data_IF_111643561401
#
_entry.id   IF_111643561401
#
_cell.length_a   1.000
_cell.length_b   1.000
_cell.length_c   1.000
_cell.angle_alpha   90.00
_cell.angle_beta   90.00
_cell.angle_gamma   90.00
#
_symmetry.space_group_name_H-M   'P 1'
#
loop_
_entity.id
_entity.type
_entity.pdbx_description
1 polymer ?
#
# COMPACT_ATOMS: atom_id res chain seq x y z
N UNK A 1 -23.68 17.22 -1.39
CA UNK A 1 -22.56 17.00 -0.70
C UNK A 1 -21.31 16.61 -1.56
N UNK A 2 -20.45 17.59 -1.97
CA UNK A 2 -19.19 16.56 -2.73
C UNK A 2 -18.50 15.26 -2.11
N UNK A 3 -18.31 14.51 -2.01
CA UNK A 3 -17.33 13.21 -1.56
C UNK A 3 -15.96 13.41 -1.43
N UNK A 4 -15.98 13.31 -0.51
CA UNK A 4 -14.23 13.31 0.04
C UNK A 4 -12.96 12.09 -0.94
N UNK A 5 -12.55 12.80 -0.98
CA UNK A 5 -10.85 12.32 -1.67
C UNK A 5 -10.29 11.27 -0.65
N UNK A 6 -10.47 9.78 -0.94
CA UNK A 6 -9.78 9.24 0.09
C UNK A 6 -8.39 8.53 -0.50
N UNK A 7 -7.78 8.60 -0.10
CA UNK A 7 -6.31 7.68 -0.34
C UNK A 7 -5.51 6.46 0.32
N UNK A 8 -5.32 5.90 0.17
CA UNK A 8 -4.64 4.49 0.93
C UNK A 8 -3.76 4.34 -0.02
N UNK A 9 -2.84 3.53 0.68
CA UNK A 9 -1.45 3.01 -0.28
C UNK A 9 -1.14 1.24 -0.14
N UNK A 10 -0.71 0.84 -1.18
CA UNK A 10 -1.07 -0.52 -1.11
C UNK A 10 0.53 -1.24 -1.68
N UNK A 11 1.38 -2.47 -1.47
CA UNK A 11 1.68 -3.47 -2.07
C UNK A 11 1.23 -4.13 -2.70
N UNK A 12 0.13 -4.40 -2.23
CA UNK A 12 -0.77 -5.67 -2.95
C UNK A 12 -0.09 -6.99 -3.58
N UNK A 13 1.29 -7.43 -2.30
CA UNK A 13 1.90 -8.74 -3.12
C UNK A 13 0.94 -9.71 -3.30
N UNK A 14 0.58 -10.41 -2.03
CA UNK A 14 -0.58 -10.77 -1.74
C UNK A 14 -1.59 -11.30 -1.33
N UNK A 15 -2.44 -10.53 -2.46
CA UNK A 15 -3.64 -10.38 -1.57
C UNK A 15 -4.45 -11.09 -0.38
N UNK A 16 -4.79 -10.43 0.61
CA UNK A 16 -5.91 -11.18 1.51
C UNK A 16 -6.76 -10.13 2.26
N UNK A 17 -7.46 -10.79 3.07
CA UNK A 17 -8.34 -10.57 3.69
C UNK A 17 -8.61 -9.22 4.21
N UNK A 18 -7.17 -9.02 4.87
CA UNK A 18 -6.86 -7.70 5.87
C UNK A 18 -6.63 -6.45 4.63
N UNK A 19 -5.96 -6.83 3.44
CA UNK A 19 -6.53 -5.90 2.13
C UNK A 19 -7.80 -5.12 1.71
N UNK A 20 -8.73 -6.16 2.14
CA UNK A 20 -10.16 -5.97 1.30
C UNK A 20 -10.63 -5.40 2.95
N UNK A 21 -10.13 -5.29 3.82
CA UNK A 21 -10.80 -4.94 5.41
C UNK A 21 -10.86 -3.28 4.85
N UNK A 22 -9.17 -2.92 4.68
CA UNK A 22 -9.02 -1.69 4.56
C UNK A 22 -9.72 -1.22 3.61
N UNK A 23 -9.71 -1.38 2.40
CA UNK A 23 -10.56 -1.11 1.30
C UNK A 23 -11.97 -0.53 1.51
N UNK A 24 -12.60 -2.01 2.55
CA UNK A 24 -13.62 -1.61 2.80
C UNK A 24 -14.21 -0.48 3.60
N UNK A 25 -13.21 -0.03 4.61
CA UNK A 25 -13.18 0.67 5.35
C UNK A 25 -12.98 2.10 4.84
N UNK A 26 -11.58 2.27 3.89
CA UNK A 26 -11.79 3.41 3.49
C UNK A 26 -12.68 4.02 2.19
N UNK A 27 -12.99 3.16 1.62
CA UNK A 27 -14.33 3.40 0.57
C UNK A 27 -15.68 3.88 1.03
N UNK A 28 -15.67 3.70 2.55
CA UNK A 28 -16.74 4.22 3.07
C UNK A 28 -16.74 5.55 3.11
N UNK A 29 -15.79 6.50 3.82
CA UNK A 29 -15.48 7.61 3.78
C UNK A 29 -15.90 8.97 2.84
N UNK A 30 -15.29 7.96 1.35
CA UNK A 30 -15.83 8.49 -0.10
C UNK A 30 -15.48 7.53 -0.91
N UNK A 31 -14.70 8.94 -2.07
CA UNK A 31 -14.11 8.48 -3.42
C UNK A 31 -12.59 8.25 -3.01
N UNK A 32 -12.38 6.85 -3.29
CA UNK A 32 -11.15 5.86 -2.55
C UNK A 32 -10.45 5.96 -4.19
N UNK A 33 -8.94 6.51 -3.92
CA UNK A 33 -7.80 6.40 -4.73
C UNK A 33 -6.78 5.53 -3.90
N UNK A 34 -6.41 4.76 -4.32
CA UNK A 34 -5.29 3.80 -3.91
C UNK A 34 -3.69 4.07 -4.77
N UNK A 35 -2.85 4.40 -3.99
CA UNK A 35 -1.34 4.18 -3.91
C UNK A 35 -0.93 2.71 -4.41
N UNK A 36 -0.85 2.73 -5.49
CA UNK A 36 0.48 0.91 -5.46
C UNK A 36 1.86 1.06 -5.99
N UNK A 37 1.97 0.67 -4.80
CA UNK A 37 3.80 0.87 -4.98
C UNK A 37 4.46 0.35 -5.95
N UNK A 38 5.25 0.77 -6.22
CA UNK A 38 5.95 0.48 -7.57
C UNK A 38 6.81 -0.84 -7.19
N UNK A 39 7.04 -1.62 -7.88
CA UNK A 39 8.08 -3.03 -7.46
C UNK A 39 9.32 -2.27 -6.89
N UNK A 40 10.13 -1.12 -7.51
CA UNK A 40 11.17 -0.53 -7.15
C UNK A 40 11.12 -0.17 -6.03
N UNK A 41 9.88 0.74 -5.13
CA UNK A 41 9.41 1.23 -4.06
C UNK A 41 9.46 0.15 -2.95
N UNK A 42 8.91 -1.01 -3.42
CA UNK A 42 8.79 -2.17 -2.70
C UNK A 42 10.40 -2.45 -2.34
N UNK A 43 10.97 -2.69 -3.42
CA UNK A 43 12.31 -3.61 -3.30
C UNK A 43 13.21 -2.55 -2.58
N UNK A 44 12.66 -1.05 -2.19
CA UNK A 44 13.39 -0.35 -1.32
C UNK A 44 13.70 -0.41 0.04
N UNK A 45 12.80 -1.21 0.67
CA UNK A 45 12.48 -1.84 1.70
C UNK A 45 12.00 -2.98 2.55
N UNK A 46 11.52 -3.78 1.36
CA UNK A 46 11.36 -5.22 1.49
C UNK A 46 11.48 -6.14 0.17
N UNK A 47 11.53 -7.51 0.62
CA UNK A 47 11.56 -8.42 -0.70
C UNK A 47 10.61 -8.04 -1.69
N UNK A 48 11.36 -8.24 -3.28
CA UNK A 48 10.40 -7.86 -4.09
C UNK A 48 9.50 -8.78 -4.36
N UNK A 49 8.32 -8.25 -4.31
CA UNK A 49 7.18 -8.70 -4.73
C UNK A 49 7.10 -9.84 -5.60
N UNK A 50 5.96 -11.28 -5.15
CA UNK A 50 5.98 -12.10 -6.21
C UNK A 50 4.85 -11.51 -7.19
N UNK A 51 4.05 -10.81 -7.39
CA UNK A 51 3.21 -10.37 -8.90
C UNK A 51 4.43 -8.95 -9.07
N UNK A 52 4.67 -8.49 -10.57
CA UNK A 52 4.88 -7.43 -11.23
C UNK A 52 3.78 -6.41 -10.72
N UNK A 53 4.09 -4.77 -10.76
CA UNK A 53 3.60 -3.75 -10.89
C UNK A 53 1.94 -4.29 -11.29
N UNK A 54 2.22 -4.62 -13.00
CA UNK A 54 1.06 -4.25 -13.61
C UNK A 54 -0.24 -5.31 -13.35
N UNK A 55 0.44 -6.93 -12.92
CA UNK A 55 -0.40 -7.73 -12.23
C UNK A 55 -0.88 -7.20 -11.28
N UNK A 56 -0.50 -6.54 -10.33
CA UNK A 56 -0.99 -6.23 -9.21
C UNK A 56 -2.08 -5.11 -9.24
N UNK A 57 -1.64 -4.40 -9.81
CA UNK A 57 -2.57 -3.27 -10.84
C UNK A 57 -3.71 -3.95 -11.24
N UNK A 58 -3.83 -4.87 -12.64
CA UNK A 58 -4.90 -5.43 -12.65
C UNK A 58 -6.09 -6.22 -11.69
N UNK A 59 -5.17 -6.94 -10.92
CA UNK A 59 -6.03 -7.61 -9.48
C UNK A 59 -6.99 -6.28 -8.88
N UNK A 60 -6.33 -4.94 -8.54
CA UNK A 60 -6.63 -4.26 -7.73
C UNK A 60 -7.96 -3.56 -8.70
N UNK A 61 -7.79 -3.22 -10.11
CA UNK A 61 -8.67 -2.51 -10.90
C UNK A 61 -10.05 -3.63 -10.73
N UNK A 62 -10.02 -4.56 -10.52
CA UNK A 62 -10.98 -5.44 -10.20
C UNK A 62 -11.82 -6.09 -8.72
N UNK A 63 -11.48 -4.89 -8.08
CA UNK A 63 -11.79 -4.79 -6.63
C UNK A 63 -12.67 -3.60 -6.75
N UNK A 64 -13.90 -4.09 -6.41
CA UNK A 64 -15.48 -3.28 -5.74
C UNK A 64 -14.69 -2.15 -4.79
N UNK A 65 -15.13 -0.84 -5.31
CA UNK A 65 -14.95 0.45 -4.37
C UNK A 65 -13.66 1.14 -4.93
N UNK A 66 -12.71 0.75 -5.41
CA UNK A 66 -11.33 1.24 -5.83
C UNK A 66 -12.03 2.30 -7.24
N UNK A 67 -11.75 3.35 -6.82
CA UNK A 67 -12.48 4.38 -8.09
C UNK A 67 -10.90 5.10 -8.88
N UNK A 68 -10.13 5.05 -8.64
CA UNK A 68 -8.40 5.42 -9.13
C UNK A 68 -7.28 4.74 -8.18
N UNK A 69 -6.38 3.98 -9.60
CA UNK A 69 -5.21 3.58 -9.16
C UNK A 69 -4.18 4.22 -9.77
N UNK A 70 -3.26 5.13 -8.72
CA UNK A 70 -2.09 5.92 -8.91
C UNK A 70 -0.47 4.92 -8.85
N UNK A 71 0.38 5.14 -9.44
CA UNK A 71 1.52 4.65 -8.85
C UNK A 71 2.80 5.39 -7.83
N UNK A 72 2.85 4.82 -6.41
CA UNK A 72 3.70 5.35 -5.82
C UNK A 72 5.13 4.67 -5.86
N UNK A 73 6.07 5.65 -5.88
CA UNK A 73 7.00 5.37 -6.68
C UNK A 73 8.11 5.63 -5.58
N UNK A 74 7.60 5.99 -4.25
CA UNK A 74 8.53 5.87 -2.85
C UNK A 74 7.89 5.52 -2.03
N UNK A 75 8.43 4.43 -1.15
CA UNK A 75 8.33 3.56 0.11
C UNK A 75 7.27 5.17 1.56
N UNK A 76 7.92 6.16 1.10
CA UNK A 76 7.19 7.41 1.83
C UNK A 76 6.20 7.65 1.26
N UNK A 77 4.65 8.28 1.97
CA UNK A 77 3.33 8.61 1.59
C UNK A 77 3.75 9.95 0.82
N UNK A 78 4.88 10.61 0.99
CA UNK A 78 4.87 11.93 1.44
C UNK A 78 4.49 12.84 0.05
N UNK A 79 5.15 12.30 -0.69
CA UNK A 79 4.87 13.06 -2.00
C UNK A 79 3.07 12.54 -3.13
N UNK A 80 3.01 11.68 -3.04
CA UNK A 80 1.97 11.33 -3.49
C UNK A 80 0.76 12.07 -2.40
N UNK A 81 0.65 12.17 -1.59
CA UNK A 81 -0.12 13.04 -0.54
C UNK A 81 -0.19 14.30 -1.10
N UNK A 82 1.11 15.35 -1.04
CA UNK A 82 1.43 16.58 -1.27
C UNK A 82 0.38 16.72 -3.31
N UNK A 83 0.58 15.44 -4.25
CA UNK A 83 0.64 15.59 -5.54
C UNK A 83 -1.37 15.69 -5.61
N UNK A 84 -1.52 14.31 -5.02
CA UNK A 84 -3.04 13.81 -5.15
C UNK A 84 -4.13 14.42 -3.70
N UNK A 85 -3.68 15.29 -2.96
CA UNK A 85 -4.05 16.18 -2.19
C UNK A 85 -5.52 15.55 -1.53
N UNK A 86 -5.58 14.43 -0.92
CA UNK A 86 -6.63 13.56 -0.45
C UNK A 86 -7.57 14.34 0.94
N UNK A 87 -8.66 14.34 0.84
CA UNK A 87 -9.24 15.19 2.16
C UNK A 87 -8.78 14.02 3.09
N UNK A 88 -8.56 12.80 3.28
CA UNK A 88 -8.32 11.75 4.43
C UNK A 88 -7.46 10.60 3.65
N UNK A 89 -6.23 10.66 4.24
CA UNK A 89 -6.11 9.01 4.18
C UNK A 89 -5.99 8.27 5.12
N UNK A 90 -6.40 7.10 5.14
CA UNK A 90 -6.52 5.52 5.93
C UNK A 90 -5.65 5.06 5.82
N UNK A 91 -5.35 4.63 7.12
CA UNK A 91 -3.87 3.52 7.02
C UNK A 91 -4.37 2.40 8.46
N UNK A 92 -3.71 1.15 8.39
CA UNK A 92 -3.49 0.64 9.57
C UNK A 92 -2.81 1.08 10.93
N UNK A 93 -3.32 0.46 11.99
CA UNK A 93 -2.30 1.25 13.16
C UNK A 93 -1.18 0.30 13.31
N UNK A 94 -0.69 -0.69 12.48
CA UNK A 94 0.21 -1.46 12.51
C UNK A 94 2.09 -0.88 12.56
N UNK A 95 1.54 0.39 11.65
CA UNK A 95 2.64 1.37 11.72
C UNK A 95 3.48 1.93 12.84
N UNK A 96 2.18 2.13 14.26
CA UNK A 96 2.62 2.25 15.37
C UNK A 96 3.10 1.07 16.09
N UNK A 97 4.32 0.35 15.20
CA UNK A 97 4.43 -1.17 16.24
C UNK A 97 6.17 -1.08 15.97
N UNK A 98 6.50 -0.34 14.86
CA UNK A 98 8.16 -0.14 14.59
C UNK A 98 8.07 1.45 14.44
N UNK A 99 9.89 1.18 14.61
CA UNK A 99 10.75 2.68 14.66
C UNK A 99 10.19 3.37 13.32
N UNK A 100 10.61 2.29 11.98
CA UNK A 100 10.24 3.05 10.23
C UNK A 100 9.08 3.15 10.73
N UNK A 101 8.12 2.26 10.51
CA UNK A 101 6.06 2.35 10.79
C UNK A 101 5.83 4.19 11.23
N UNK A 102 6.51 4.67 12.71
CA UNK A 102 6.32 5.86 13.37
C UNK A 102 7.00 6.97 12.32
N UNK A 103 8.65 6.62 11.84
CA UNK A 103 8.57 7.45 10.99
C UNK A 103 7.69 7.91 9.89
N UNK A 104 7.73 6.81 8.75
CA UNK A 104 6.59 7.06 7.68
C UNK A 104 5.30 7.93 8.09
N UNK A 105 4.57 7.75 9.84
CA UNK A 105 3.56 8.12 10.29
C UNK A 105 3.90 9.39 10.06
N UNK A 106 5.00 10.23 11.00
CA UNK A 106 5.36 11.54 10.78
C UNK A 106 5.46 12.24 9.41
N UNK A 107 6.08 11.60 8.39
CA UNK A 107 6.06 12.28 7.39
C UNK A 107 4.62 12.12 6.32
N UNK A 108 3.77 10.92 6.52
CA UNK A 108 2.56 11.10 6.46
C UNK A 108 1.71 12.58 7.07
N UNK A 109 2.12 12.89 8.15
CA UNK A 109 1.30 13.64 8.62
C UNK A 109 1.67 15.10 8.61
N UNK A 110 2.90 14.77 8.03
CA UNK A 110 3.68 16.93 7.73
C UNK A 110 3.19 16.90 6.51
N UNK A 111 3.00 15.89 5.38
CA UNK A 111 2.17 16.05 4.42
C UNK A 111 0.41 16.46 4.52
N UNK A 112 0.02 15.68 5.23
CA UNK A 112 -1.44 15.95 5.42
C UNK A 112 -1.90 17.34 5.79
N UNK A 113 -0.72 17.58 6.80
CA UNK A 113 -0.57 19.00 7.58
C UNK A 113 -0.74 19.98 6.39
N UNK A 114 0.15 20.29 5.42
CA UNK A 114 0.33 21.24 4.26
C UNK A 114 -0.97 20.82 3.06
N UNK A 115 -1.57 20.14 3.18
CA UNK A 115 -2.59 20.09 2.56
C UNK A 115 -3.86 20.37 3.32
N UNK A 116 -4.32 20.30 4.65
CA UNK A 116 -5.60 20.75 5.45
C UNK A 116 -6.44 19.24 5.40
N UNK A 117 -5.39 18.01 5.11
CA UNK A 117 -5.55 16.67 4.93
C UNK A 117 -5.78 15.95 6.47
N UNK A 118 -6.51 14.97 6.92
CA UNK A 118 -7.05 14.51 7.93
C UNK A 118 -6.49 12.84 8.04
N UNK A 119 -5.38 12.48 8.88
CA UNK A 119 -5.12 10.95 8.72
C UNK A 119 -6.54 9.86 9.82
N UNK A 120 -6.75 9.17 8.95
CA UNK A 120 -7.94 7.83 10.34
C UNK A 120 -7.60 6.98 10.44
N UNK A 121 -6.69 5.84 11.46
CA UNK A 121 -6.19 4.95 11.60
C UNK A 121 -7.39 4.22 11.58
N UNK A 122 -7.09 2.69 11.22
CA UNK A 122 -7.70 1.99 11.74
C UNK A 122 -7.00 0.39 12.47
N UNK A 123 -7.84 -0.52 13.01
CA UNK A 123 -7.31 -1.31 13.56
C UNK A 123 -6.65 -2.27 12.30
N UNK A 124 -5.66 -2.43 12.55
CA UNK A 124 -5.00 -3.66 11.81
C UNK A 124 -5.47 -5.00 11.66
N UNK A 125 -5.70 -5.84 10.82
CA UNK A 125 -6.13 -7.55 10.64
C UNK A 125 -4.96 -7.94 10.97
N UNK A 126 -5.01 -9.05 12.02
CA UNK A 126 -4.20 -9.75 13.26
C UNK A 126 -4.13 -10.60 12.40
N UNK A 127 -2.82 -11.59 12.22
CA UNK A 127 -2.45 -13.11 12.25
C UNK A 127 -2.24 -12.99 10.47
N UNK A 128 -2.51 -11.85 9.74
CA UNK A 128 -1.77 -11.66 8.41
C UNK A 128 -1.20 -10.84 7.91
N UNK A 129 -0.39 -10.75 7.06
CA UNK A 129 0.15 -10.32 6.32
C UNK A 129 0.91 -11.06 5.04
N UNK A 130 0.77 -10.10 3.71
CA UNK A 130 1.54 -10.97 2.42
C UNK A 130 3.27 -11.00 3.06
N UNK A 131 3.43 -10.63 3.71
CA UNK A 131 5.15 -10.83 4.08
C UNK A 131 5.01 -12.04 5.17
N UNK A 132 4.52 -12.61 5.51
CA UNK A 132 4.08 -13.81 6.57
C UNK A 132 3.35 -14.87 5.52
N UNK A 133 3.16 -14.49 4.37
CA UNK A 133 2.31 -15.36 3.41
C UNK A 133 3.52 -15.93 2.47
N UNK A 134 4.37 -14.71 1.96
CA UNK A 134 5.42 -14.78 0.81
C UNK A 134 6.50 -16.45 1.53
N UNK A 135 6.86 -15.14 2.65
CA UNK A 135 7.51 -16.57 3.68
C UNK A 135 7.18 -18.04 4.35
N UNK A 136 5.90 -18.42 4.00
CA UNK A 136 5.14 -19.47 4.47
C UNK A 136 5.63 -19.99 3.18
N UNK A 137 5.17 -19.38 1.80
CA UNK A 137 5.51 -20.54 0.18
C UNK A 137 6.89 -20.49 0.20
N UNK A 138 7.62 -19.42 0.67
CA UNK A 138 9.17 -19.36 0.17
C UNK A 138 9.67 -20.91 0.90
N UNK A 139 9.78 -21.16 2.62
CA UNK A 139 9.92 -21.86 3.61
C UNK A 139 9.22 -23.60 3.25
N UNK A 140 8.15 -23.33 2.79
CA UNK A 140 6.98 -24.77 1.90
C UNK A 140 8.09 -25.54 0.50
N UNK A 141 8.97 -24.55 -0.01
CA UNK A 141 9.38 -24.82 -1.65
C UNK A 141 8.27 -24.95 -2.33
N UNK A 142 7.07 -23.56 -2.16
CA UNK A 142 7.02 -23.23 -3.42
C UNK A 142 7.05 -22.56 -4.56
N UNK A 143 7.88 -21.21 -3.86
CA UNK A 143 8.25 -20.59 -4.13
C UNK A 143 10.14 -20.42 -4.22
N UNK A 144 10.78 -20.23 -5.64
CA UNK A 144 11.96 -19.92 -5.48
C UNK A 144 12.56 -18.50 -5.06
N UNK A 145 13.80 -18.50 -4.33
CA UNK A 145 14.70 -17.08 -4.57
C UNK A 145 15.47 -17.03 -5.48
N UNK A 146 14.78 -16.94 -7.05
CA UNK A 146 15.26 -16.68 -7.97
C UNK A 146 16.53 -15.16 -8.62
N UNK A 147 17.07 -14.91 -7.96
CA UNK A 147 17.69 -13.78 -8.07
C UNK A 147 17.80 -12.97 -9.72
N UNK A 148 17.57 -13.84 -10.86
CA UNK A 148 18.02 -13.03 -12.10
C UNK A 148 16.61 -12.61 -12.42
N UNK A 149 15.17 -12.62 -11.89
CA UNK A 149 14.10 -12.19 -12.08
C UNK A 149 13.69 -10.66 -11.28
N UNK A 150 14.87 -10.40 -9.85
CA UNK A 150 15.02 -9.49 -9.36
C UNK A 150 15.55 -8.49 -10.58
N UNK A 151 16.38 -8.69 -11.15
CA UNK A 151 17.02 -7.72 -11.84
C UNK A 151 16.53 -7.37 -12.76
N UNK A 152 15.92 -7.91 -14.08
CA UNK A 152 14.99 -7.66 -14.81
C UNK A 152 14.17 -7.21 -14.54
N UNK A 153 13.04 -7.37 -13.44
CA UNK A 153 11.90 -6.38 -12.60
C UNK A 153 12.35 -5.01 -12.15
N UNK A 154 13.90 -4.52 -11.51
CA UNK A 154 13.85 -3.48 -11.61
C UNK A 154 14.92 -2.34 -12.54
N UNK A 155 15.25 -2.68 -12.96
CA UNK A 155 15.99 -2.55 -14.45
C UNK A 155 14.78 -1.71 -15.30
N UNK A 156 13.64 -2.21 -15.25
CA UNK A 156 12.64 -1.62 -16.13
C UNK A 156 11.98 -0.54 -15.59
#
# INVERSE_FOLDING_TARGET
MKKKNIYISLSLDIIHHGHINLIKSARSYGKLTVGLLTDKAISSNKKLPLLDYNSRKQILENITGVEKIVPQNEWSYYFNILKYKPDIMVHGDDWNLSKDGKKLKLEALKALKKINGKLIEIPHTKNISSSSLQSNMFMNGLISSNRQDYFKRILQ
#
